data_IF_516739483613
#
_entry.id   IF_516739483613
#
_cell.length_a   1.000
_cell.length_b   1.000
_cell.length_c   1.000
_cell.angle_alpha   90.00
_cell.angle_beta   90.00
_cell.angle_gamma   90.00
#
_symmetry.space_group_name_H-M   'P 1'
#
loop_
_entity.id
_entity.type
_entity.pdbx_description
1 polymer ?
#
# COMPACT_ATOMS: atom_id res chain seq x y z
N UNK A 1 -19.41 -25.49 12.44
CA UNK A 1 -19.06 -25.69 10.76
C UNK A 1 -17.89 -24.36 10.75
N UNK A 2 -16.75 -25.19 10.63
CA UNK A 2 -15.53 -24.48 10.15
C UNK A 2 -15.78 -23.22 9.30
N UNK A 3 -15.58 -21.96 9.81
CA UNK A 3 -15.19 -20.83 8.99
C UNK A 3 -14.19 -20.83 8.06
N UNK A 4 -14.81 -20.75 6.74
CA UNK A 4 -13.95 -21.13 5.38
C UNK A 4 -12.62 -19.74 5.51
N UNK A 5 -11.27 -19.91 5.49
CA UNK A 5 -10.44 -18.84 5.67
C UNK A 5 -10.90 -18.83 4.27
N UNK A 6 -11.77 -16.75 4.74
CA UNK A 6 -12.02 -16.36 3.21
C UNK A 6 -10.58 -15.45 2.48
N UNK A 7 -10.27 -15.89 1.78
CA UNK A 7 -8.63 -15.61 0.88
C UNK A 7 -8.70 -14.20 0.83
N UNK A 8 -8.56 -13.87 1.59
CA UNK A 8 -7.71 -12.47 1.70
C UNK A 8 -6.87 -12.19 0.10
N UNK A 9 -7.73 -11.05 -0.75
CA UNK A 9 -7.18 -10.38 -1.90
C UNK A 9 -5.91 -9.68 -1.67
N UNK A 10 -5.55 -9.58 -2.40
CA UNK A 10 -4.34 -8.51 -2.19
C UNK A 10 -4.25 -7.13 -3.29
N UNK A 11 -3.69 -6.11 -2.44
CA UNK A 11 -3.88 -5.24 -2.92
C UNK A 11 -2.75 -4.49 -3.23
N UNK A 12 -2.04 -4.42 -4.73
CA UNK A 12 -0.59 -3.94 -4.90
C UNK A 12 -1.01 -1.84 -5.36
N UNK A 13 0.08 -1.55 -4.26
CA UNK A 13 -0.06 -0.58 -5.03
C UNK A 13 1.33 0.41 -5.01
N UNK A 14 1.78 0.63 -6.54
CA UNK A 14 2.52 1.47 -6.63
C UNK A 14 3.32 2.86 -6.37
N UNK A 15 4.16 3.08 -4.90
CA UNK A 15 4.75 4.53 -4.27
C UNK A 15 6.07 5.18 -5.06
N UNK A 16 5.87 6.30 -5.12
CA UNK A 16 7.11 7.12 -5.52
C UNK A 16 7.85 7.28 -3.90
N UNK A 17 8.99 6.45 -3.39
CA UNK A 17 8.97 7.28 -2.33
C UNK A 17 10.34 8.56 -1.89
N UNK A 18 10.61 8.84 -0.71
CA UNK A 18 11.38 10.01 -0.75
C UNK A 18 10.08 11.44 -1.04
N UNK A 19 9.12 11.57 -1.12
CA UNK A 19 8.17 13.10 -1.25
C UNK A 19 7.01 12.59 -0.36
N UNK A 20 7.63 13.22 1.13
CA UNK A 20 6.79 13.26 1.79
C UNK A 20 6.28 14.20 2.13
N UNK A 21 4.88 14.82 1.90
CA UNK A 21 3.83 14.36 2.55
C UNK A 21 3.19 12.68 2.51
N UNK A 22 3.36 12.34 0.56
CA UNK A 22 2.76 11.87 0.52
C UNK A 22 3.34 10.28 0.34
N UNK A 23 4.18 9.90 0.58
CA UNK A 23 4.77 8.55 0.62
C UNK A 23 6.23 8.81 0.82
N UNK A 24 6.43 8.24 1.41
CA UNK A 24 8.06 7.74 2.04
C UNK A 24 8.67 6.45 2.55
N UNK A 25 9.32 6.00 2.42
CA UNK A 25 10.12 4.67 2.91
C UNK A 25 10.86 4.97 4.48
N UNK A 26 10.27 4.91 5.32
CA UNK A 26 10.95 5.11 6.82
C UNK A 26 10.98 3.82 7.64
N UNK A 27 12.46 3.35 7.62
CA UNK A 27 13.12 2.19 8.59
C UNK A 27 12.06 0.99 8.01
N UNK A 28 12.04 1.12 6.42
CA UNK A 28 11.50 -0.43 5.88
C UNK A 28 10.11 -0.31 6.16
N UNK A 29 9.13 0.65 6.33
CA UNK A 29 7.84 1.05 6.48
C UNK A 29 7.67 2.17 5.76
N UNK A 30 6.40 1.78 4.56
CA UNK A 30 5.75 2.81 3.96
C UNK A 30 5.18 3.85 4.46
N UNK A 31 5.63 5.13 4.55
CA UNK A 31 4.55 6.51 5.47
C UNK A 31 4.14 7.22 4.62
N UNK A 32 3.41 8.03 4.69
CA UNK A 32 2.53 9.27 4.27
C UNK A 32 1.20 9.11 4.11
N UNK A 33 0.59 10.26 3.52
CA UNK A 33 -0.81 10.79 3.39
C UNK A 33 -1.36 9.86 2.51
N UNK A 34 -0.82 9.54 1.16
CA UNK A 34 -0.97 8.63 0.21
C UNK A 34 -1.30 7.49 0.80
N UNK A 35 0.04 7.02 1.37
CA UNK A 35 -0.54 5.44 1.69
C UNK A 35 -1.27 5.35 3.10
N UNK A 36 -1.75 5.95 3.38
CA UNK A 36 -3.01 5.99 4.38
C UNK A 36 -4.25 5.85 4.16
N UNK A 37 -4.01 6.57 2.90
CA UNK A 37 -5.50 6.29 2.30
C UNK A 37 -5.75 5.36 1.51
N UNK A 38 -4.49 4.92 1.05
CA UNK A 38 -4.63 3.14 0.68
C UNK A 38 -4.63 1.86 1.64
N UNK A 39 -4.53 2.30 2.36
CA UNK A 39 -4.46 1.60 3.96
C UNK A 39 -6.23 1.46 4.21
N UNK A 40 -6.31 2.32 4.26
CA UNK A 40 -7.91 2.96 4.95
C UNK A 40 -9.15 1.88 3.43
N UNK A 41 -8.40 2.59 2.28
CA UNK A 41 -9.41 1.65 1.30
C UNK A 41 -9.35 -0.13 1.34
N UNK A 42 -8.04 -0.33 1.42
CA UNK A 42 -7.79 -1.52 1.17
C UNK A 42 -8.85 -2.56 2.62
N UNK A 43 -8.64 -1.83 3.93
CA UNK A 43 -9.68 -2.22 4.89
C UNK A 43 -11.12 -2.39 4.64
N UNK A 44 -11.44 -1.40 3.79
CA UNK A 44 -12.91 -1.14 3.37
C UNK A 44 -13.14 -1.99 2.79
N UNK A 45 -12.57 -2.74 1.46
CA UNK A 45 -12.75 -3.54 0.79
C UNK A 45 -12.15 -5.10 1.29
N UNK A 46 -12.11 -5.51 2.42
CA UNK A 46 -11.29 -6.40 2.98
C UNK A 46 -10.25 -7.17 2.69
N UNK A 47 -9.05 -6.19 1.42
CA UNK A 47 -8.23 -6.51 1.17
C UNK A 47 -6.59 -6.38 2.07
N UNK A 48 -5.10 -7.00 1.88
CA UNK A 48 -4.21 -6.67 2.71
C UNK A 48 -3.63 -6.12 1.10
N UNK A 49 -3.11 -4.55 1.81
CA UNK A 49 -2.39 -3.84 1.06
C UNK A 49 -0.84 -4.03 1.26
N UNK A 50 -0.38 -4.34 -0.56
CA UNK A 50 1.36 -4.72 -0.56
C UNK A 50 1.64 -3.13 -1.25
N UNK A 51 2.34 -3.04 -0.60
CA UNK A 51 3.12 -1.62 -1.42
C UNK A 51 4.48 -1.88 -2.35
N UNK A 52 4.60 -1.31 -3.44
CA UNK A 52 5.92 -1.49 -4.48
C UNK A 52 6.12 0.16 -4.45
N UNK A 53 8.05 0.07 -4.85
CA UNK A 53 8.76 0.69 -4.99
C UNK A 53 8.57 1.48 -6.46
N UNK A 54 8.22 2.32 -7.14
CA UNK A 54 7.79 2.54 -8.24
C UNK A 54 9.28 2.99 -8.88
N UNK A 55 10.54 3.10 -9.01
CA UNK A 55 11.49 3.52 -9.58
C UNK A 55 11.48 3.23 -11.09
N UNK A 56 10.69 3.41 -11.33
CA UNK A 56 10.19 3.46 -12.95
C UNK A 56 9.44 4.76 -13.91
N UNK A 57 8.66 5.02 -12.90
CA UNK A 57 7.39 6.05 -13.34
C UNK A 57 8.29 7.15 -13.22
N UNK A 58 9.27 8.04 -12.55
CA UNK A 58 10.01 9.33 -12.19
C UNK A 58 11.06 9.30 -13.35
N UNK A 59 11.31 8.70 -14.37
CA UNK A 59 12.17 9.48 -15.41
C UNK A 59 11.13 9.67 -16.61
N UNK A 60 10.91 10.90 -16.74
CA UNK A 60 10.03 11.42 -17.44
C UNK A 60 11.32 12.93 -17.48
#
# INVERSE_FOLDING_TARGET
>A
MPISAEEKRVLKVGTVDNYLPCSDLVDGNFEGLSVDMWRAIAEKIKYITTFLLSQHLVKQ
#
